data_IF_434217196756
#
_entry.id   IF_434217196756
#
_cell.length_a   1.000
_cell.length_b   1.000
_cell.length_c   1.000
_cell.angle_alpha   90.00
_cell.angle_beta   90.00
_cell.angle_gamma   90.00
#
_symmetry.space_group_name_H-M   'P 1'
#
loop_
_entity.id
_entity.type
_entity.pdbx_description
1 polymer ?
#
# COMPACT_ATOMS: atom_id res chain seq x y z
N UNK A 1 -54.78 -31.93 1.56
CA UNK A 1 -53.34 -31.47 1.98
C UNK A 1 -52.65 -31.03 1.06
N UNK A 2 -51.72 -30.14 1.18
CA UNK A 2 -51.02 -29.40 0.11
C UNK A 2 -49.92 -29.61 0.71
N UNK A 3 -48.92 -30.12 0.30
CA UNK A 3 -47.30 -30.08 0.87
C UNK A 3 -46.88 -29.49 0.35
N UNK A 4 -46.04 -28.30 0.66
CA UNK A 4 -45.71 -27.18 0.36
C UNK A 4 -43.60 -27.60 0.09
N UNK A 5 -43.43 -27.53 -0.87
CA UNK A 5 -41.84 -27.74 -1.33
C UNK A 5 -41.20 -26.48 -1.20
N UNK A 6 -40.28 -26.45 0.65
CA UNK A 6 -39.15 -25.32 -0.33
C UNK A 6 -37.97 -25.55 -0.46
N UNK A 7 -37.49 -25.04 -1.85
CA UNK A 7 -36.57 -25.20 -2.16
C UNK A 7 -35.53 -24.29 -2.00
N UNK A 8 -34.64 -24.58 -0.34
CA UNK A 8 -33.62 -23.63 0.00
C UNK A 8 -32.51 -23.40 -1.48
N UNK A 9 -32.58 -22.65 -2.14
CA UNK A 9 -31.09 -22.43 -3.16
C UNK A 9 -30.26 -21.54 -2.56
N UNK A 10 -29.25 -22.35 -1.96
CA UNK A 10 -28.05 -21.70 -1.49
C UNK A 10 -27.57 -20.88 -3.20
N UNK A 11 -27.28 -19.35 -2.68
CA UNK A 11 -26.74 -18.96 -3.53
C UNK A 11 -25.12 -18.98 -2.40
N UNK A 12 -24.46 -19.31 -3.55
CA UNK A 12 -22.81 -19.37 -2.91
C UNK A 12 -22.43 -18.18 -3.14
N UNK A 13 -22.59 -16.97 -2.67
CA UNK A 13 -22.00 -15.87 -2.93
C UNK A 13 -20.57 -16.06 -2.73
N UNK A 14 -19.71 -15.76 -3.61
CA UNK A 14 -18.21 -15.77 -4.02
C UNK A 14 -17.92 -14.29 -3.37
N UNK A 15 -17.53 -14.49 -1.91
CA UNK A 15 -16.67 -13.74 -1.79
C UNK A 15 -15.85 -13.20 -1.95
N UNK A 16 -15.42 -12.21 -3.06
CA UNK A 16 -14.03 -12.34 -3.83
C UNK A 16 -13.03 -11.14 -2.31
N UNK A 17 -12.76 -11.94 -1.96
CA UNK A 17 -11.69 -10.83 -0.30
C UNK A 17 -10.73 -10.19 -1.44
N UNK A 18 -10.52 -9.04 -1.61
CA UNK A 18 -9.37 -8.68 -2.47
C UNK A 18 -7.99 -8.84 -1.48
N UNK A 19 -7.23 -9.18 -2.07
CA UNK A 19 -5.86 -9.38 -1.93
C UNK A 19 -4.99 -7.98 -1.61
N UNK A 20 -4.96 -7.94 -0.13
CA UNK A 20 -4.15 -6.75 0.58
C UNK A 20 -3.05 -6.45 0.17
N UNK A 21 -2.85 -5.58 -1.25
CA UNK A 21 -1.56 -5.38 -1.70
C UNK A 21 -0.49 -4.45 -0.57
N UNK A 22 0.56 -5.11 -0.38
CA UNK A 22 1.44 -4.13 0.78
C UNK A 22 2.50 -3.29 -0.11
N UNK A 23 3.21 -2.03 -0.11
CA UNK A 23 4.32 -1.33 -0.82
C UNK A 23 5.20 -0.88 0.45
N UNK A 24 6.11 -1.71 0.27
CA UNK A 24 7.18 -1.44 1.72
C UNK A 24 8.43 -0.50 1.04
N UNK A 25 9.04 0.30 1.54
CA UNK A 25 9.78 1.20 1.21
C UNK A 25 10.59 2.07 2.69
N UNK A 26 11.46 2.84 2.33
CA UNK A 26 12.49 3.49 2.92
C UNK A 26 12.75 5.00 2.97
N UNK A 27 12.26 6.18 3.94
CA UNK A 27 12.57 7.17 3.70
C UNK A 27 14.06 7.50 3.90
N UNK A 28 14.66 8.21 3.18
CA UNK A 28 16.18 9.01 3.66
C UNK A 28 15.83 10.34 3.65
N UNK A 29 16.94 11.26 4.12
CA UNK A 29 17.52 12.77 4.03
C UNK A 29 17.92 12.75 3.15
N UNK A 30 18.25 13.69 1.99
CA UNK A 30 18.96 14.35 1.18
C UNK A 30 19.33 12.72 0.35
N UNK A 31 20.04 11.83 -0.19
CA UNK A 31 20.19 10.90 -1.33
C UNK A 31 20.51 9.56 -0.23
N UNK A 32 20.28 8.39 -0.72
CA UNK A 32 20.58 7.30 -0.19
C UNK A 32 22.30 6.82 -0.45
N UNK A 33 23.31 6.74 0.61
CA UNK A 33 24.21 6.60 0.72
C UNK A 33 25.32 7.14 0.82
N UNK A 34 25.30 8.07 0.20
CA UNK A 34 26.27 9.95 0.48
C UNK A 34 26.45 10.61 1.82
N UNK A 35 25.19 10.29 2.80
CA UNK A 35 25.06 11.27 4.06
C UNK A 35 24.02 10.90 4.43
N UNK A 36 23.12 10.57 3.67
CA UNK A 36 21.86 10.00 4.24
C UNK A 36 21.22 9.61 5.49
N UNK A 37 20.67 10.18 6.08
CA UNK A 37 19.71 9.53 7.77
C UNK A 37 18.84 8.55 6.70
N UNK A 38 18.20 7.59 7.92
CA UNK A 38 17.16 7.29 7.45
C UNK A 38 16.24 7.94 8.04
N UNK A 39 14.90 8.63 7.61
CA UNK A 39 13.93 9.65 8.22
C UNK A 39 13.04 9.49 8.87
N UNK A 40 12.86 9.01 10.34
CA UNK A 40 11.31 8.76 10.68
C UNK A 40 10.54 9.38 11.08
N UNK A 41 9.51 9.56 11.36
CA UNK A 41 8.09 10.32 11.19
C UNK A 41 7.96 11.24 9.81
N UNK A 42 8.17 10.56 9.04
CA UNK A 42 7.57 10.92 7.61
C UNK A 42 5.62 10.37 7.53
N UNK A 43 5.47 11.35 7.41
CA UNK A 43 3.97 11.06 6.35
C UNK A 43 3.43 10.67 5.61
N UNK A 44 3.23 9.32 5.30
CA UNK A 44 3.09 8.55 3.76
C UNK A 44 2.01 8.43 3.29
N UNK A 45 1.23 8.46 2.47
CA UNK A 45 -0.06 8.68 1.77
C UNK A 45 -0.32 8.36 0.31
N UNK A 46 -1.51 7.66 0.06
CA UNK A 46 -1.70 7.27 -1.88
C UNK A 46 -3.09 6.86 -1.20
N UNK A 47 -3.27 7.37 -2.40
CA UNK A 47 -5.15 6.70 -3.06
C UNK A 47 -4.83 5.17 -2.72
N UNK A 48 -6.27 4.90 -2.52
CA UNK A 48 -6.68 3.81 -1.81
C UNK A 48 -5.62 2.77 -0.83
N UNK A 49 -4.85 3.74 0.33
CA UNK A 49 -4.02 2.76 0.96
C UNK A 49 -4.40 3.72 2.55
N UNK A 50 -4.06 2.93 3.24
CA UNK A 50 -4.11 3.42 5.32
C UNK A 50 -2.70 4.80 5.01
N UNK A 51 -2.95 5.99 5.34
CA UNK A 51 -2.11 6.77 6.15
C UNK A 51 -0.81 5.68 6.88
N UNK A 52 0.50 6.15 6.72
CA UNK A 52 1.29 5.15 7.68
C UNK A 52 2.64 6.54 7.94
N UNK A 53 3.20 6.37 8.77
CA UNK A 53 4.29 6.92 9.05
C UNK A 53 5.52 6.37 9.48
N UNK A 54 6.66 6.24 8.79
CA UNK A 54 8.03 5.90 8.61
C UNK A 54 8.56 5.71 10.48
N UNK A 55 9.62 4.76 10.32
CA UNK A 55 9.47 4.12 11.51
C UNK A 55 10.84 4.59 12.29
N UNK A 56 12.01 4.57 13.10
CA UNK A 56 12.80 5.13 13.52
C UNK A 56 13.80 4.85 12.77
N UNK A 57 13.69 3.54 11.57
CA UNK A 57 15.02 3.55 10.58
C UNK A 57 14.40 3.80 9.30
N UNK A 58 13.22 4.75 9.39
CA UNK A 58 12.93 5.35 8.23
C UNK A 58 11.71 4.43 7.31
N UNK A 59 11.57 3.09 7.76
CA UNK A 59 10.69 2.10 6.99
C UNK A 59 9.51 2.31 7.11
N UNK A 60 8.53 2.24 6.08
CA UNK A 60 7.10 1.99 6.35
C UNK A 60 6.46 1.03 5.20
N UNK A 61 5.54 0.70 5.56
CA UNK A 61 4.55 -0.33 4.78
C UNK A 61 3.01 0.05 4.36
N UNK A 62 2.96 0.88 3.22
CA UNK A 62 1.51 1.40 2.70
C UNK A 62 0.50 -0.05 1.89
N UNK A 63 -0.45 -0.03 2.73
CA UNK A 63 -1.34 -1.34 2.53
C UNK A 63 -2.33 -0.16 1.84
N UNK A 64 -2.99 -1.47 1.01
CA UNK A 64 -4.00 -1.31 -0.24
C UNK A 64 -4.90 -2.15 -0.14
N UNK A 65 -6.02 -2.02 0.69
CA UNK A 65 -6.64 -2.96 0.97
C UNK A 65 -7.99 -3.41 -0.12
N UNK A 66 -8.07 -2.71 -0.82
CA UNK A 66 -9.24 -2.27 -1.90
C UNK A 66 -8.06 -2.08 -3.47
N UNK A 67 -7.20 -2.36 -3.76
CA UNK A 67 -6.14 -2.05 -5.26
C UNK A 67 -6.35 -3.64 -5.11
N UNK A 68 -6.04 -4.19 -6.73
CA UNK A 68 -5.34 -4.72 -6.85
C UNK A 68 -4.15 -4.83 -7.65
N UNK A 69 -3.35 -5.95 -7.70
CA UNK A 69 -1.85 -6.17 -8.12
C UNK A 69 -2.11 -5.25 -9.36
N UNK A 70 -0.89 -4.64 -9.93
CA UNK A 70 -0.13 -4.13 -10.84
C UNK A 70 -1.12 -2.73 -11.10
N UNK A 71 -1.82 -2.69 -10.47
CA UNK A 71 -2.33 -0.95 -10.57
C UNK A 71 -1.62 0.16 -10.36
N UNK A 72 -1.11 0.88 -10.98
CA UNK A 72 -0.39 2.33 -10.74
C UNK A 72 -1.15 2.93 -9.43
N UNK A 73 -0.02 3.47 -8.46
CA UNK A 73 -0.40 4.20 -7.36
C UNK A 73 0.83 5.26 -7.54
N UNK A 74 0.52 6.73 -7.11
CA UNK A 74 0.71 7.55 -6.63
C UNK A 74 0.86 8.29 -4.87
N UNK A 75 1.99 8.43 -4.85
CA UNK A 75 2.86 8.07 -3.41
C UNK A 75 2.96 9.87 -2.55
N UNK A 76 2.42 9.99 -1.76
CA UNK A 76 2.97 11.25 -1.43
C UNK A 76 3.53 11.15 0.39
N UNK A 77 4.58 12.21 0.78
CA UNK A 77 5.29 11.99 1.46
C UNK A 77 5.19 13.29 2.05
N UNK A 78 4.80 13.46 3.67
CA UNK A 78 5.38 14.81 4.13
C UNK A 78 5.40 15.07 5.72
N UNK A 79 6.67 16.09 5.61
CA UNK A 79 7.11 15.83 7.21
C UNK A 79 7.45 17.72 7.33
N UNK A 80 7.44 17.81 8.49
CA UNK A 80 7.10 19.72 8.84
C UNK A 80 8.92 19.78 8.93
N UNK A 81 9.37 20.54 8.34
CA UNK A 81 10.57 21.05 7.88
C UNK A 81 11.01 20.43 7.10
N UNK A 82 10.71 19.56 6.29
CA UNK A 82 11.37 19.04 4.76
C UNK A 82 10.41 18.84 3.67
N UNK A 83 11.66 19.05 2.58
CA UNK A 83 10.95 18.56 1.35
C UNK A 83 11.41 18.03 0.12
N UNK A 84 10.21 17.38 -0.28
CA UNK A 84 10.69 15.93 -1.13
C UNK A 84 11.34 16.54 -2.33
N UNK A 85 12.33 16.49 -2.59
CA UNK A 85 13.40 17.04 -3.58
C UNK A 85 13.70 15.91 -4.24
N UNK A 86 12.70 14.65 -4.72
CA UNK A 86 12.22 13.46 -5.55
C UNK A 86 11.39 13.43 -6.00
N UNK A 87 10.55 14.03 -6.82
CA UNK A 87 9.19 13.68 -7.26
C UNK A 87 8.99 12.29 -7.72
N UNK A 88 10.57 12.04 -8.89
CA UNK A 88 10.32 11.57 -9.90
C UNK A 88 9.93 10.22 -9.77
N UNK A 89 10.79 9.41 -8.26
CA UNK A 89 9.93 7.95 -7.25
C UNK A 89 9.16 7.87 -7.10
N UNK A 90 8.08 9.34 -7.27
CA UNK A 90 6.43 9.35 -6.28
C UNK A 90 5.34 9.06 -7.55
N UNK A 91 5.31 9.43 -8.78
CA UNK A 91 4.40 9.29 -9.64
C UNK A 91 4.05 8.38 -10.32
N UNK A 92 4.39 6.94 -10.51
CA UNK A 92 3.59 5.86 -11.03
C UNK A 92 4.87 4.74 -9.93
N UNK A 93 4.22 3.75 -9.64
CA UNK A 93 4.31 2.57 -8.80
C UNK A 93 3.44 1.70 -9.11
N UNK A 94 3.76 0.20 -9.60
CA UNK A 94 3.27 -0.97 -9.63
C UNK A 94 3.18 -1.74 -8.76
N UNK A 95 1.72 -1.52 -7.95
CA UNK A 95 1.76 -2.72 -6.82
C UNK A 95 2.23 -3.86 -7.17
N UNK A 96 2.74 -4.74 -6.18
CA UNK A 96 4.07 -5.96 -6.23
C UNK A 96 2.66 -7.16 -6.01
N UNK A 97 2.74 -7.88 -6.68
CA UNK A 97 2.17 -9.00 -7.13
C UNK A 97 1.90 -9.76 -5.35
N UNK A 98 1.04 -9.53 -4.65
CA UNK A 98 1.06 -10.31 -3.46
C UNK A 98 1.77 -11.83 -3.04
N UNK A 99 2.94 -12.04 -2.80
CA UNK A 99 4.15 -13.38 -3.20
C UNK A 99 4.90 -13.13 -4.18
N UNK A 100 6.03 -12.14 -3.71
CA UNK A 100 7.17 -12.42 -4.32
C UNK A 100 8.33 -11.55 -3.43
N UNK A 101 8.82 -12.24 -2.69
CA UNK A 101 10.56 -11.64 -2.34
C UNK A 101 11.37 -11.66 -3.95
N UNK A 102 11.82 -10.02 -3.97
CA UNK A 102 13.09 -10.33 -5.01
C UNK A 102 14.18 -10.49 -4.76
N UNK A 103 14.77 -11.62 -5.05
CA UNK A 103 15.70 -12.19 -5.04
C UNK A 103 15.83 -13.25 -3.76
#
# INVERSE_FOLDING_TARGET
MLALLFATTLLAQTVSVPLSTHLQGQVWENAVGENGKPLPNVILRADKANPETSDSAGRYTLQFPYSAQGSTVSIAASKDGYEVVNDLMLSKFNLPASGGAQE
#
